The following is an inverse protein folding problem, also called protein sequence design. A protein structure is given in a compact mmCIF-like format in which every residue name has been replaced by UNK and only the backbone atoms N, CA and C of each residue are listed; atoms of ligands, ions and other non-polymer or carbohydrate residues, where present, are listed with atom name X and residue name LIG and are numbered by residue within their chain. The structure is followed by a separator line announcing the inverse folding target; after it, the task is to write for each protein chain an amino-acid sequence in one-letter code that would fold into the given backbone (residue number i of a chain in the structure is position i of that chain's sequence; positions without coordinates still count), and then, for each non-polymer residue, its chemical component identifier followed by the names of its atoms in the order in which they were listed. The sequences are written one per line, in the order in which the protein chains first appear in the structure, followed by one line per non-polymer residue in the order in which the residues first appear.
data_IF_780407358819
#
_entry.id   IF_780407358819
#
_cell.length_a   1.000
_cell.length_b   1.000
_cell.length_c   1.000
_cell.angle_alpha   90.00
_cell.angle_beta   90.00
_cell.angle_gamma   90.00
#
_symmetry.space_group_name_H-M   'P 1'
#
loop_
_entity.id
_entity.type
_entity.pdbx_description
1 polymer ?
#
# COMPACT_ATOMS: atom_id res chain seq x y z
N UNK A 1 12.49 2.59 -10.42
CA UNK A 1 11.74 4.45 -10.21
C UNK A 1 13.30 4.02 -11.47
N UNK A 2 14.46 3.76 -11.29
CA UNK A 2 15.71 3.99 -12.32
C UNK A 2 15.50 2.78 -13.77
N UNK A 3 14.76 1.82 -13.49
CA UNK A 3 14.58 1.05 -14.95
C UNK A 3 14.07 1.79 -15.93
N UNK A 4 12.48 2.30 -15.16
CA UNK A 4 11.46 2.74 -16.06
C UNK A 4 12.00 4.15 -16.71
N UNK A 5 12.81 5.14 -15.90
CA UNK A 5 13.45 5.81 -16.78
C UNK A 5 14.47 5.62 -17.51
N UNK A 6 15.10 4.56 -17.58
CA UNK A 6 16.13 4.27 -18.56
C UNK A 6 15.23 3.82 -20.00
N UNK A 7 14.02 2.83 -19.33
CA UNK A 7 13.20 2.83 -21.14
C UNK A 7 12.69 3.66 -21.54
N UNK A 8 11.99 5.24 -20.52
CA UNK A 8 11.69 6.03 -21.27
C UNK A 8 12.46 7.12 -22.40
N UNK A 9 13.92 6.94 -21.75
CA UNK A 9 14.63 7.80 -22.18
C UNK A 9 15.07 6.86 -23.62
N UNK A 10 15.17 5.78 -23.85
CA UNK A 10 15.86 5.18 -24.57
C UNK A 10 14.69 5.20 -25.91
N UNK A 11 13.11 5.20 -25.56
CA UNK A 11 12.10 5.68 -26.52
C UNK A 11 11.97 6.91 -27.05
N UNK A 12 12.52 8.09 -26.23
CA UNK A 12 12.50 9.44 -26.44
C UNK A 12 13.80 9.75 -27.46
N UNK A 13 14.58 8.77 -27.39
CA UNK A 13 16.18 8.85 -28.20
C UNK A 13 15.83 8.09 -29.46
N UNK A 14 14.72 7.53 -29.56
CA UNK A 14 14.36 6.88 -30.76
C UNK A 14 13.53 7.95 -31.42
N UNK A 15 13.20 9.03 -31.10
CA UNK A 15 12.19 9.53 -32.19
C UNK A 15 11.13 9.07 -31.23
N UNK A 16 10.60 8.64 -30.75
CA UNK A 16 9.16 8.52 -30.25
C UNK A 16 8.23 9.43 -29.16
N UNK A 17 7.12 9.69 -29.42
CA UNK A 17 6.55 10.14 -28.33
C UNK A 17 6.49 9.67 -27.05
N UNK A 18 6.95 10.60 -25.91
CA UNK A 18 6.94 10.09 -24.47
C UNK A 18 5.99 10.81 -23.59
N UNK A 19 4.84 10.42 -22.93
CA UNK A 19 4.18 11.27 -21.83
C UNK A 19 4.87 10.79 -20.84
N UNK A 20 5.72 12.29 -20.14
CA UNK A 20 6.34 11.87 -18.81
C UNK A 20 5.82 12.02 -18.15
N UNK A 21 4.21 12.71 -17.36
CA UNK A 21 3.48 12.81 -16.52
C UNK A 21 3.04 11.63 -16.42
N UNK A 22 2.20 10.81 -17.32
CA UNK A 22 1.56 9.44 -17.15
C UNK A 22 2.56 8.19 -17.07
N UNK A 23 3.94 7.90 -17.97
CA UNK A 23 4.43 6.86 -18.18
C UNK A 23 5.52 7.22 -17.33
N UNK A 24 5.52 8.46 -16.46
CA UNK A 24 6.60 8.22 -15.05
C UNK A 24 6.06 9.10 -14.17
N UNK A 25 6.03 9.86 -14.05
CA UNK A 25 5.41 10.63 -12.98
C UNK A 25 4.23 10.04 -11.72
N UNK A 26 3.18 10.19 -12.59
CA UNK A 26 2.30 9.21 -12.27
C UNK A 26 2.50 7.66 -11.80
N UNK A 27 3.13 7.15 -12.40
CA UNK A 27 3.55 5.69 -11.96
C UNK A 27 4.34 5.59 -11.08
N UNK A 28 5.42 6.38 -10.98
CA UNK A 28 6.30 6.34 -9.53
C UNK A 28 5.29 7.08 -8.31
N UNK A 29 4.58 7.94 -8.54
CA UNK A 29 3.68 8.52 -7.48
C UNK A 29 3.36 7.51 -6.79
N UNK A 30 2.68 6.98 -7.99
CA UNK A 30 1.35 5.45 -7.17
C UNK A 30 1.97 4.61 -6.02
N UNK A 31 3.80 4.25 -6.51
CA UNK A 31 4.20 3.69 -5.28
C UNK A 31 4.80 4.51 -4.07
N UNK A 32 5.56 5.64 -4.31
CA UNK A 32 5.39 6.00 -3.78
C UNK A 32 4.87 6.69 -2.43
N UNK A 33 3.08 7.09 -3.23
CA UNK A 33 1.99 7.34 -1.92
C UNK A 33 1.54 6.28 -1.43
N UNK A 34 1.78 4.81 -1.66
CA UNK A 34 1.33 3.60 -1.14
C UNK A 34 2.37 3.14 0.13
N UNK A 35 3.54 3.20 -0.09
CA UNK A 35 4.45 3.41 0.56
C UNK A 35 4.60 4.14 1.97
N UNK A 36 4.10 5.62 1.14
CA UNK A 36 3.97 6.74 2.59
C UNK A 36 2.80 6.60 3.08
N UNK A 37 1.93 5.94 2.79
CA UNK A 37 0.56 5.54 3.49
C UNK A 37 0.87 4.46 4.80
N UNK A 38 1.66 3.67 4.30
CA UNK A 38 2.47 2.34 5.02
C UNK A 38 3.48 3.08 6.00
N UNK A 39 4.16 4.08 5.57
CA UNK A 39 5.08 4.84 6.42
C UNK A 39 4.05 5.55 7.81
N UNK A 40 3.46 6.06 7.50
CA UNK A 40 2.45 6.89 8.52
C UNK A 40 1.27 6.39 9.34
N UNK A 41 1.03 5.22 8.47
CA UNK A 41 0.45 3.92 9.55
C UNK A 41 0.92 3.17 10.66
N UNK A 42 2.56 3.32 10.28
CA UNK A 42 3.47 2.44 11.22
C UNK A 42 3.68 3.84 12.64
N UNK A 43 3.77 5.20 12.09
CA UNK A 43 4.21 6.04 13.26
C UNK A 43 3.11 6.50 14.03
N UNK A 44 1.48 6.76 13.04
CA UNK A 44 0.32 6.43 13.77
C UNK A 44 0.06 5.49 14.74
N UNK A 45 0.81 4.36 14.74
CA UNK A 45 0.11 3.35 16.13
C UNK A 45 -0.60 2.01 14.81
N UNK A 46 -1.32 2.61 13.19
CA UNK A 46 -1.98 1.57 12.35
C UNK A 46 -1.80 0.58 12.71
N UNK A 47 -0.18 0.16 11.81
CA UNK A 47 -0.15 -0.88 11.64
C UNK A 47 0.37 -2.21 12.95
N UNK A 48 0.44 -1.38 14.11
CA UNK A 48 0.99 -2.22 15.05
C UNK A 48 -0.89 -2.89 15.60
N UNK A 49 -1.73 -1.65 15.40
CA UNK A 49 -3.01 -2.77 15.77
C UNK A 49 -3.26 -4.38 15.21
N UNK A 50 -2.83 -3.63 13.52
CA UNK A 50 -3.39 -4.95 12.73
C UNK A 50 -2.29 -5.99 13.09
N UNK A 51 -0.71 -5.48 13.45
CA UNK A 51 0.09 -6.59 13.22
C UNK A 51 0.32 -7.45 14.67
N UNK A 52 -0.42 -6.94 15.42
CA UNK A 52 -0.40 -7.60 17.26
C UNK A 52 -1.81 -8.06 17.60
N UNK A 53 -2.96 -8.05 16.47
CA UNK A 53 -4.17 -8.61 16.96
C UNK A 53 -4.08 -9.56 17.42
N UNK A 54 -5.22 -10.23 17.79
CA UNK A 54 -5.55 -11.63 18.07
C UNK A 54 -6.32 -11.86 17.05
N UNK A 55 -6.41 -13.61 16.34
CA UNK A 55 -7.05 -13.88 14.70
C UNK A 55 -7.15 -13.07 14.09
N UNK A 56 -5.79 -13.09 13.40
CA UNK A 56 -5.23 -12.28 12.18
C UNK A 56 -5.87 -13.54 10.64
N UNK A 57 -6.69 -12.67 9.83
CA UNK A 57 -6.81 -13.13 8.34
C UNK A 57 -6.14 -13.44 7.98
N UNK A 58 -5.29 -14.59 7.22
CA UNK A 58 -4.11 -14.74 6.51
C UNK A 58 -3.99 -14.13 5.12
N UNK A 59 -5.22 -13.99 4.46
CA UNK A 59 -5.07 -13.47 3.15
C UNK A 59 -5.01 -11.84 2.69
N UNK A 60 -5.48 -10.82 4.16
CA UNK A 60 -5.27 -9.79 4.69
C UNK A 60 -3.83 -9.29 4.90
N UNK A 61 -3.23 -10.51 5.80
CA UNK A 61 -1.55 -10.21 6.16
C UNK A 61 -0.97 -10.31 5.13
N UNK A 62 -1.13 -11.39 4.22
CA UNK A 62 0.07 -11.83 2.68
C UNK A 62 -0.57 -10.67 1.73
N UNK A 63 -1.43 -9.66 1.81
CA UNK A 63 -1.75 -8.67 0.99
C UNK A 63 -1.06 -7.76 1.33
N UNK A 64 -0.67 -7.14 2.66
CA UNK A 64 -0.18 -5.92 4.02
C UNK A 64 1.48 -6.81 3.41
N UNK A 65 1.68 -7.96 3.57
CA UNK A 65 3.36 -8.52 3.58
C UNK A 65 3.48 -8.01 2.06
N UNK A 66 2.66 -8.43 1.26
CA UNK A 66 3.01 -7.68 -0.37
C UNK A 66 3.84 -6.10 -0.40
N UNK A 67 2.91 -5.33 0.46
CA UNK A 67 2.62 -4.11 -0.33
C UNK A 67 4.52 -3.70 0.33
N UNK A 68 4.61 -4.51 1.72
CA UNK A 68 6.40 -4.25 2.30
C UNK A 68 7.21 -4.73 1.65
N UNK A 69 7.02 -6.32 1.12
CA UNK A 69 8.18 -6.62 -0.21
C UNK A 69 7.88 -5.76 -1.29
N UNK A 70 7.44 -4.82 -1.28
CA UNK A 70 7.68 -3.44 -2.12
C UNK A 70 6.97 -3.88 -3.67
N UNK A 71 5.96 -4.44 -3.74
CA UNK A 71 4.79 -4.61 -4.42
C UNK A 71 3.94 -3.62 -4.74
N UNK A 72 4.04 -2.45 -4.86
CA UNK A 72 3.55 -1.18 -4.34
C UNK A 72 2.33 -0.56 -5.81
N UNK A 73 2.82 -1.90 -6.71
CA UNK A 73 1.66 -1.07 -8.19
C UNK A 73 0.56 -2.06 -8.67
N UNK A 74 0.84 -3.51 -7.80
CA UNK A 74 -0.21 -4.37 -7.85
C UNK A 74 -1.88 -3.52 -7.61
N UNK A 75 -2.60 -3.20 -8.58
CA UNK A 75 -4.06 -2.35 -7.77
C UNK A 75 -5.11 -3.52 -7.75
N UNK A 76 -4.48 -4.60 -7.78
CA UNK A 76 -5.95 -5.65 -7.58
C UNK A 76 -5.61 -6.23 -5.79
N UNK A 77 -4.38 -5.58 -5.36
CA UNK A 77 -4.18 -5.69 -3.92
C UNK A 77 -5.14 -4.72 -3.60
N UNK A 78 -6.54 -5.07 -2.69
CA UNK A 78 -7.09 -3.99 -1.69
C UNK A 78 -6.36 -2.76 -0.96
N UNK A 79 -5.15 -3.48 -0.73
CA UNK A 79 -4.13 -2.89 0.42
C UNK A 79 -3.10 -2.13 -0.48
N UNK A 80 -2.90 -1.71 -1.61
CA UNK A 80 -2.37 -0.87 -2.54
C UNK A 80 -3.43 -0.09 -3.03
N UNK A 81 -4.81 -0.44 -3.62
CA UNK A 81 -5.80 0.40 -4.24
C UNK A 81 -5.91 1.05 -3.37
N UNK A 82 -6.26 0.97 -2.12
CA UNK A 82 -6.80 2.10 -1.03
C UNK A 82 -5.96 2.31 -0.01
N UNK A 83 -4.87 2.66 -0.26
CA UNK A 83 -3.60 2.42 0.73
C UNK A 83 -3.69 3.14 1.57
N UNK A 84 -4.80 4.79 1.25
CA UNK A 84 -4.95 5.78 1.77
C UNK A 84 -6.09 5.63 3.31
N UNK A 85 -6.89 4.58 3.04
CA UNK A 85 -8.10 4.29 3.84
C UNK A 85 -8.17 2.75 4.67
N UNK A 86 -7.79 1.53 3.64
CA UNK A 86 -7.87 0.47 4.24
C UNK A 86 -7.16 -0.20 5.07
N UNK A 87 -6.23 0.65 5.89
CA UNK A 87 -5.38 0.02 7.00
C UNK A 87 -6.39 0.66 8.07
N UNK A 88 -6.37 1.55 8.20
CA UNK A 88 -7.63 2.38 9.37
C UNK A 88 -9.03 1.61 9.71
N UNK A 89 -9.38 1.24 8.05
CA UNK A 89 -10.56 0.51 7.89
C UNK A 89 -10.37 -0.52 9.34
N UNK A 90 -8.91 -1.20 8.91
CA UNK A 90 -9.02 -2.12 9.31
C UNK A 90 -8.76 -2.38 10.68
N UNK A 91 -8.03 -1.40 11.08
CA UNK A 91 -7.91 -1.01 12.75
C UNK A 91 -8.47 -0.88 12.93
N UNK A 92 -9.27 -0.55 12.66
CA UNK A 92 -11.31 0.28 13.48
C UNK A 92 -11.93 -0.88 13.91
N UNK A 93 -11.98 -2.13 12.46
CA UNK A 93 -12.41 -3.08 12.87
C UNK A 93 -12.28 -4.13 13.77
N UNK A 94 -10.51 -4.14 13.93
CA UNK A 94 -10.19 -5.25 14.85
C UNK A 94 -10.54 -4.28 16.85
N UNK A 95 -10.61 -2.97 16.25
CA UNK A 95 -10.68 -2.61 17.69
C UNK A 95 -12.02 -2.88 18.35
N UNK A 96 -13.12 -2.69 17.63
CA UNK A 96 -14.49 -2.63 17.95
C UNK A 96 -14.59 -4.31 18.29
N UNK A 97 -14.08 -5.22 17.31
CA UNK A 97 -14.27 -6.51 17.51
C UNK A 97 -13.62 -6.62 19.08
N UNK A 98 -12.73 -6.46 19.33
CA UNK A 98 -11.97 -6.77 20.41
C UNK A 98 -12.78 -5.94 21.79
N UNK A 99 -12.93 -5.08 21.56
CA UNK A 99 -14.16 -3.65 22.63
C UNK A 99 -15.39 -5.03 23.03
N UNK A 100 -16.25 -4.99 21.78
CA UNK A 100 -17.68 -6.23 22.35
C UNK A 100 -17.18 -7.53 22.82
N UNK A 101 -15.49 -8.16 22.64
CA UNK A 101 -15.44 -9.33 23.22
C UNK A 101 -15.20 -9.06 24.96
N UNK A 102 -14.70 -7.69 24.90
CA UNK A 102 -13.86 -7.32 26.53
C UNK A 102 -15.50 -7.48 26.95
N UNK A 103 -16.96 -6.70 26.82
CA UNK A 103 -17.67 -6.27 27.12
C UNK A 103 -18.79 -7.66 27.43
N UNK A 104 -18.23 -8.90 26.69
CA UNK A 104 -19.09 -10.05 26.73
C UNK A 104 -17.86 -11.38 27.90
N UNK A 105 -16.90 -11.07 28.10
CA UNK A 105 -15.98 -11.68 28.96
C UNK A 105 -16.64 -11.68 30.46
#
# INVERSE_FOLDING_TARGET
SSQTAAKLVVKKLQGEEVDWEKDYMQTTMQGVNTFRSYVMAWYEGTLDTIFFADQQDPLVKRQICSVLAGYVWDLNNPYVRYHDTALHKLARMIDLRDTIRADNA
#
